data_IF_674547481847
#
_entry.id   IF_674547481847
#
_cell.length_a   1.000
_cell.length_b   1.000
_cell.length_c   1.000
_cell.angle_alpha   90.00
_cell.angle_beta   90.00
_cell.angle_gamma   90.00
#
_symmetry.space_group_name_H-M   'P 1'
#
loop_
_entity.id
_entity.type
_entity.pdbx_description
1 polymer ?
#
# COMPACT_ATOMS: atom_id res chain seq x y z
N UNK A 1 0.39 -9.97 21.73
CA UNK A 1 -0.17 -10.79 20.44
C UNK A 1 -1.55 -11.57 20.87
N UNK A 2 -2.18 -11.25 19.33
CA UNK A 2 -3.78 -11.91 19.71
C UNK A 2 -3.76 -13.62 19.29
N UNK A 3 -4.57 -13.86 19.99
CA UNK A 3 -4.76 -15.41 20.20
C UNK A 3 -5.00 -15.92 18.38
N UNK A 4 -4.24 -16.92 18.00
CA UNK A 4 -4.23 -17.12 16.28
C UNK A 4 -3.16 -16.23 15.23
N UNK A 5 -2.63 -15.37 15.90
CA UNK A 5 -1.67 -14.12 14.77
C UNK A 5 -0.33 -14.63 15.19
N UNK A 6 0.52 -14.17 14.20
CA UNK A 6 1.78 -14.21 14.38
C UNK A 6 2.08 -12.90 15.41
N UNK A 7 3.05 -12.44 16.39
CA UNK A 7 3.50 -11.08 16.88
C UNK A 7 5.11 -10.53 16.15
N UNK A 8 5.46 -11.69 14.87
CA UNK A 8 6.72 -10.94 14.48
C UNK A 8 6.30 -9.96 13.53
N UNK A 9 7.17 -8.91 13.40
CA UNK A 9 7.21 -8.10 12.83
C UNK A 9 7.08 -7.81 11.70
N UNK A 10 5.73 -7.56 10.84
CA UNK A 10 5.54 -7.51 9.58
C UNK A 10 6.20 -7.01 8.62
N UNK A 11 6.61 -5.41 9.02
CA UNK A 11 7.38 -4.47 8.12
C UNK A 11 7.61 -3.19 9.10
N UNK A 12 8.41 -2.93 8.67
CA UNK A 12 9.65 -0.97 9.28
C UNK A 12 8.80 -0.54 8.52
N UNK A 13 8.05 0.74 9.21
CA UNK A 13 7.88 1.87 8.35
C UNK A 13 8.55 2.90 8.85
N UNK A 14 9.04 3.78 8.09
CA UNK A 14 10.70 4.43 7.84
C UNK A 14 10.06 5.97 7.66
N UNK A 15 9.80 7.12 8.17
CA UNK A 15 9.38 8.58 7.93
C UNK A 15 10.71 9.82 8.43
N UNK A 16 11.48 9.41 6.98
CA UNK A 16 12.42 10.50 7.26
C UNK A 16 13.72 10.35 8.19
N UNK A 17 13.20 8.47 8.20
CA UNK A 17 14.64 8.02 8.86
C UNK A 17 16.14 7.70 8.64
N UNK A 18 16.85 7.12 9.49
CA UNK A 18 17.87 6.42 9.10
C UNK A 18 18.73 5.75 10.07
N UNK A 19 19.07 4.93 9.64
CA UNK A 19 19.91 3.71 10.74
C UNK A 19 21.33 3.64 10.57
N UNK A 20 22.38 3.33 11.37
CA UNK A 20 23.73 3.33 11.81
C UNK A 20 24.45 2.72 10.34
N UNK A 21 24.47 1.91 10.05
CA UNK A 21 24.80 1.31 8.37
C UNK A 21 23.87 0.33 7.77
N UNK A 22 23.64 0.57 6.65
CA UNK A 22 22.67 -0.44 5.69
C UNK A 22 23.07 -1.74 6.15
N UNK A 23 24.14 -1.67 5.90
CA UNK A 23 24.98 -3.59 6.11
C UNK A 23 24.66 -3.83 7.05
N UNK A 24 24.03 -3.50 8.17
CA UNK A 24 23.47 -4.49 8.82
C UNK A 24 22.27 -5.05 9.19
N UNK A 25 21.71 -5.02 6.99
CA UNK A 25 20.79 -5.77 7.09
C UNK A 25 21.11 -7.16 6.56
N UNK A 26 19.79 -8.14 6.56
CA UNK A 26 20.25 -9.43 6.25
C UNK A 26 19.31 -10.17 5.77
N UNK A 27 19.85 -11.28 5.22
CA UNK A 27 18.36 -11.47 3.98
C UNK A 27 17.42 -12.20 4.65
N UNK A 28 16.20 -11.75 4.67
CA UNK A 28 14.84 -12.41 5.41
C UNK A 28 14.52 -11.38 6.90
N UNK A 29 15.14 -10.53 6.62
CA UNK A 29 14.80 -9.41 7.62
C UNK A 29 13.88 -8.54 6.80
N UNK A 30 12.65 -8.35 8.25
CA UNK A 30 11.64 -7.38 7.87
C UNK A 30 11.73 -6.57 6.59
N UNK A 31 10.48 -6.71 5.82
CA UNK A 31 10.51 -5.48 4.89
C UNK A 31 10.51 -3.76 5.06
N UNK A 32 10.46 -3.11 4.39
CA UNK A 32 10.83 -1.74 4.77
C UNK A 32 10.13 -1.07 3.55
N UNK A 33 9.32 0.20 3.93
CA UNK A 33 8.77 0.58 3.72
C UNK A 33 8.70 2.70 3.93
N UNK A 34 9.63 3.61 3.20
CA UNK A 34 9.91 4.26 3.73
C UNK A 34 9.56 5.59 2.81
N UNK A 35 9.00 7.18 3.24
CA UNK A 35 8.93 8.33 2.73
C UNK A 35 10.33 9.51 3.44
N UNK A 36 10.77 10.09 2.59
CA UNK A 36 12.20 10.97 2.47
C UNK A 36 11.91 12.09 1.79
N UNK A 37 12.31 13.01 2.00
CA UNK A 37 12.61 14.74 1.32
C UNK A 37 13.89 14.11 0.96
N UNK A 38 14.12 14.61 -0.12
CA UNK A 38 15.47 14.59 -1.33
C UNK A 38 16.20 16.05 -0.43
N UNK A 39 15.94 16.77 0.16
CA UNK A 39 16.47 18.07 0.76
C UNK A 39 16.58 18.09 2.41
N UNK A 40 16.58 16.69 3.06
CA UNK A 40 16.29 16.53 4.27
C UNK A 40 17.55 16.93 4.88
N UNK A 41 17.91 17.94 5.81
CA UNK A 41 19.21 18.59 5.99
C UNK A 41 18.94 18.30 7.28
N UNK A 42 18.25 17.53 7.91
CA UNK A 42 18.27 17.06 9.48
C UNK A 42 18.71 15.55 9.78
N UNK A 43 18.48 14.80 8.63
CA UNK A 43 18.57 13.52 8.49
C UNK A 43 19.13 13.24 7.31
N UNK A 44 19.90 12.69 6.97
CA UNK A 44 20.47 12.22 5.49
C UNK A 44 19.27 11.35 4.66
N UNK A 45 19.08 11.91 3.50
CA UNK A 45 18.19 11.04 2.60
C UNK A 45 19.29 9.84 2.28
N UNK A 46 20.45 10.51 1.60
CA UNK A 46 21.65 9.34 1.49
C UNK A 46 22.78 8.89 2.71
N UNK A 47 23.57 8.50 2.51
CA UNK A 47 24.71 8.50 3.51
C UNK A 47 25.59 10.07 3.94
N UNK A 48 25.45 10.23 5.17
CA UNK A 48 25.60 11.39 5.85
C UNK A 48 25.36 11.32 6.98
N UNK A 49 25.96 13.00 7.59
CA UNK A 49 25.73 13.14 9.18
C UNK A 49 24.39 13.54 9.59
N UNK A 50 23.99 12.73 10.73
CA UNK A 50 22.74 13.62 11.58
C UNK A 50 22.94 15.10 12.15
N UNK A 51 22.15 15.78 11.99
CA UNK A 51 22.35 17.29 12.50
C UNK A 51 21.39 17.34 13.69
N UNK A 52 22.11 17.92 14.73
CA UNK A 52 21.77 18.47 16.10
C UNK A 52 21.73 19.60 16.64
N UNK A 53 20.64 20.34 16.34
CA UNK A 53 20.98 22.32 16.89
C UNK A 53 21.95 22.45 15.68
N UNK A 54 22.41 21.94 14.32
CA UNK A 54 23.60 22.44 13.41
C UNK A 54 24.67 21.52 13.51
N UNK A 55 24.73 20.73 14.77
CA UNK A 55 25.86 20.05 14.88
C UNK A 55 26.01 18.76 14.29
N UNK A 56 27.12 18.09 13.41
CA UNK A 56 26.96 16.97 13.37
C UNK A 56 27.29 15.85 13.86
N UNK A 57 26.39 14.98 14.65
CA UNK A 57 26.68 14.07 15.54
C UNK A 57 27.22 12.72 14.88
N UNK A 58 26.43 12.25 14.42
CA UNK A 58 27.00 10.83 14.33
C UNK A 58 26.19 10.51 11.97
N UNK A 59 27.49 9.69 12.02
CA UNK A 59 27.26 9.18 10.13
C UNK A 59 26.03 8.15 10.18
N UNK A 60 25.32 8.09 9.47
CA UNK A 60 24.08 7.30 9.06
C UNK A 60 24.14 7.35 7.88
N UNK A 61 23.19 6.06 7.46
CA UNK A 61 22.29 6.18 6.18
C UNK A 61 20.98 5.88 6.27
N UNK A 62 20.95 6.88 5.62
CA UNK A 62 19.07 7.29 5.31
C UNK A 62 18.46 6.40 4.25
N UNK A 63 17.61 6.59 3.99
CA UNK A 63 16.05 6.00 3.33
C UNK A 63 16.68 5.28 1.96
N UNK A 64 17.78 5.90 1.48
CA UNK A 64 18.14 6.16 0.24
C UNK A 64 19.16 4.09 0.05
N UNK A 65 20.55 4.66 1.01
CA UNK A 65 21.23 3.49 0.86
C UNK A 65 20.11 2.07 1.96
N UNK A 66 19.10 2.04 2.82
CA UNK A 66 18.99 1.37 3.32
C UNK A 66 17.81 0.83 2.48
N UNK A 67 17.46 1.46 1.16
CA UNK A 67 16.45 0.82 0.02
C UNK A 67 17.39 0.09 -0.84
N UNK A 68 18.67 0.32 -1.31
CA UNK A 68 19.49 -0.10 -1.96
C UNK A 68 20.35 -1.32 -1.31
N UNK A 69 20.11 -1.22 -0.01
CA UNK A 69 20.65 -2.77 0.55
C UNK A 69 19.29 -3.56 0.46
N UNK A 70 18.38 -3.27 0.90
CA UNK A 70 17.30 -4.22 0.69
C UNK A 70 16.91 -4.60 -0.29
N UNK A 71 17.10 -3.78 -1.48
CA UNK A 71 17.19 -4.49 -3.06
C UNK A 71 18.05 -5.75 -3.14
N UNK A 72 19.10 -5.25 -3.10
CA UNK A 72 20.23 -6.45 -2.92
C UNK A 72 19.58 -7.87 -2.37
N UNK A 73 19.39 -7.74 -1.14
CA UNK A 73 18.84 -8.65 -0.42
C UNK A 73 17.96 -9.40 -0.46
N UNK A 74 17.24 -8.82 -1.65
CA UNK A 74 15.68 -9.49 -1.88
C UNK A 74 14.66 -9.23 -1.32
N UNK A 75 15.08 -8.29 -0.07
CA UNK A 75 13.63 -7.91 0.55
C UNK A 75 12.08 -7.01 -0.24
N UNK A 76 11.67 -7.11 0.15
CA UNK A 76 10.26 -6.75 0.09
C UNK A 76 10.68 -5.24 0.68
N UNK A 77 10.41 -3.72 -0.35
CA UNK A 77 10.31 -2.99 0.19
C UNK A 77 9.78 -1.47 -0.69
N UNK A 78 9.59 -0.65 -0.49
CA UNK A 78 8.88 0.66 -1.14
C UNK A 78 9.50 1.90 -0.58
N UNK A 79 9.41 3.00 -1.66
CA UNK A 79 10.15 3.97 -0.94
C UNK A 79 9.38 5.23 -1.68
N UNK A 80 9.05 6.15 -1.32
CA UNK A 80 8.45 7.19 -1.66
C UNK A 80 9.27 8.75 -1.46
N UNK A 81 9.35 9.23 -2.35
CA UNK A 81 10.51 10.47 -2.27
C UNK A 81 9.86 11.89 -2.31
N UNK A 82 9.66 12.66 -1.70
CA UNK A 82 9.16 13.88 -1.55
C UNK A 82 10.32 14.80 -2.38
N UNK A 83 10.09 15.28 -3.80
CA UNK A 83 11.31 15.49 -4.17
C UNK A 83 11.61 17.24 -3.93
N UNK A 84 12.70 17.42 -3.09
CA UNK A 84 12.85 19.20 -2.83
C UNK A 84 12.37 19.33 -1.39
N UNK A 85 11.96 18.47 -0.75
CA UNK A 85 11.34 18.52 0.46
C UNK A 85 12.19 18.22 1.53
N UNK A 86 12.37 19.07 2.88
CA UNK A 86 13.34 18.59 3.81
C UNK A 86 12.76 17.77 4.93
N UNK A 87 12.84 17.93 6.13
CA UNK A 87 13.10 16.93 7.27
C UNK A 87 11.19 17.32 7.54
N UNK A 88 11.07 16.11 7.68
CA UNK A 88 9.60 15.66 7.93
C UNK A 88 7.91 16.41 7.84
N UNK A 89 8.20 16.73 6.39
CA UNK A 89 6.84 17.41 5.91
C UNK A 89 5.66 17.49 5.72
N UNK A 90 5.59 15.88 6.43
CA UNK A 90 4.12 15.74 6.49
C UNK A 90 3.45 15.82 8.12
N UNK A 91 4.41 16.75 8.78
CA UNK A 91 4.27 17.05 9.95
C UNK A 91 3.59 18.87 9.51
N UNK A 92 3.51 19.42 8.25
CA UNK A 92 3.74 20.75 8.16
C UNK A 92 2.72 20.71 7.16
N UNK A 93 3.13 19.88 6.08
CA UNK A 93 1.92 20.56 4.57
C UNK A 93 1.61 19.09 4.58
N UNK A 94 0.15 19.25 4.05
CA UNK A 94 -1.10 18.21 3.97
C UNK A 94 -1.05 17.51 2.71
N UNK A 95 -0.39 17.59 1.86
CA UNK A 95 -0.19 16.99 0.48
C UNK A 95 1.00 16.04 0.90
N UNK A 96 2.28 16.31 1.48
CA UNK A 96 3.43 16.05 2.08
C UNK A 96 2.46 14.51 2.82
N UNK A 97 1.46 15.09 3.71
CA UNK A 97 0.97 13.92 4.61
C UNK A 97 0.21 13.09 4.07
N UNK A 98 -0.40 13.33 2.98
CA UNK A 98 -1.90 12.43 2.32
C UNK A 98 -0.92 11.57 1.34
N UNK A 99 0.33 11.62 0.98
CA UNK A 99 1.57 11.31 -0.03
C UNK A 99 2.17 10.11 1.10
N UNK A 100 2.27 10.57 2.22
CA UNK A 100 3.49 9.22 3.60
C UNK A 100 2.13 8.67 3.98
N UNK A 101 0.91 8.94 3.86
CA UNK A 101 -0.41 8.14 4.93
C UNK A 101 -0.32 6.91 3.35
N UNK A 102 -0.46 7.62 2.22
CA UNK A 102 -0.54 6.34 0.85
C UNK A 102 0.62 5.74 0.74
N UNK A 103 1.56 5.78 0.70
CA UNK A 103 3.38 4.96 0.72
C UNK A 103 2.69 4.34 1.75
N UNK A 104 2.47 4.36 3.18
CA UNK A 104 2.45 3.20 4.27
C UNK A 104 1.21 2.52 4.21
N UNK A 105 -0.05 3.09 3.85
CA UNK A 105 -1.27 2.38 3.71
C UNK A 105 -1.03 1.35 2.74
N UNK A 106 -0.71 1.35 1.47
CA UNK A 106 -0.47 0.54 0.38
C UNK A 106 0.46 -0.66 0.43
N UNK A 107 1.28 0.33 0.58
CA UNK A 107 2.36 -1.17 1.04
C UNK A 107 1.88 -2.25 2.35
N UNK A 108 1.69 -1.67 3.47
CA UNK A 108 1.22 -2.80 4.64
C UNK A 108 -0.02 -3.47 3.91
N UNK A 109 -0.98 -2.79 3.48
CA UNK A 109 -2.23 -3.56 3.41
C UNK A 109 -1.84 -4.61 2.36
N UNK A 110 -1.19 -4.84 1.36
CA UNK A 110 -1.11 -6.02 0.41
C UNK A 110 0.07 -6.88 1.10
N UNK A 111 0.09 -6.82 2.43
CA UNK A 111 0.73 -7.73 3.17
C UNK A 111 0.10 -8.07 4.41
N UNK A 112 -1.34 -7.58 4.85
CA UNK A 112 -2.45 -7.85 5.67
C UNK A 112 -3.66 -8.85 4.53
N UNK A 113 -3.53 -8.64 3.22
CA UNK A 113 -4.81 -8.25 2.64
C UNK A 113 -4.47 -8.75 1.16
N UNK A 114 -4.25 -9.90 1.22
CA UNK A 114 -4.37 -10.88 -0.07
C UNK A 114 -4.62 -10.07 -1.75
N UNK A 115 -5.70 -9.34 -1.55
CA UNK A 115 -6.60 -8.88 -2.69
C UNK A 115 -6.53 -7.62 -2.59
N UNK A 116 -5.60 -6.33 -1.80
CA UNK A 116 -5.15 -5.65 -2.12
C UNK A 116 -4.24 -5.10 -3.18
N UNK A 117 -5.21 -3.93 -3.74
CA UNK A 117 -4.20 -3.95 -5.12
C UNK A 117 -2.89 -3.63 -5.09
N UNK A 118 -2.24 -3.44 -6.04
CA UNK A 118 -0.45 -2.86 -6.04
C UNK A 118 -0.88 -1.30 -6.47
N UNK A 119 -1.11 -0.47 -5.46
CA UNK A 119 -1.55 0.62 -5.75
C UNK A 119 -0.18 1.67 -6.01
N UNK A 120 0.05 2.32 -7.07
CA UNK A 120 1.37 3.13 -6.79
C UNK A 120 0.97 4.29 -6.06
N UNK A 121 2.72 4.85 -5.49
CA UNK A 121 2.66 6.00 -4.75
C UNK A 121 2.20 6.99 -4.15
N UNK A 122 1.41 7.32 -5.32
CA UNK A 122 0.27 8.26 -4.94
C UNK A 122 -1.35 7.30 -5.48
N UNK A 123 -2.18 7.94 -3.76
CA UNK A 123 -3.47 7.52 -3.80
C UNK A 123 -4.33 8.43 -2.62
N UNK A 124 -5.50 9.01 -3.00
CA UNK A 124 -6.18 9.82 -1.92
C UNK A 124 -6.43 8.73 -0.76
N UNK A 125 -6.09 8.74 0.80
CA UNK A 125 -5.98 7.56 1.41
C UNK A 125 -7.43 8.30 2.53
N UNK A 126 -7.88 9.18 1.92
CA UNK A 126 -9.23 9.51 2.46
C UNK A 126 -10.63 8.96 1.27
N UNK A 127 -10.45 8.72 0.13
CA UNK A 127 -10.53 8.13 -0.75
C UNK A 127 -10.17 7.10 -1.39
N UNK A 128 -9.80 5.77 -0.46
CA UNK A 128 -8.93 4.43 -0.71
C UNK A 128 -10.13 4.21 -1.96
N UNK A 129 -9.23 3.42 -2.61
CA UNK A 129 -10.14 2.93 -4.29
C UNK A 129 -11.22 1.84 -3.59
N UNK A 130 -12.17 1.84 -3.76
CA UNK A 130 -13.89 1.22 -3.68
C UNK A 130 -12.86 -0.83 -4.05
N UNK A 131 -13.19 -1.49 -2.94
CA UNK A 131 -12.78 -2.53 -2.53
C UNK A 131 -14.16 -3.02 -3.38
N UNK A 132 -13.82 -3.66 -4.72
CA UNK A 132 -15.27 -3.90 -5.60
C UNK A 132 -15.48 -2.69 -6.60
N UNK A 133 -15.62 -2.64 -7.77
CA UNK A 133 -16.40 -1.92 -8.70
C UNK A 133 -17.55 -2.80 -9.17
N UNK A 134 -18.36 -2.05 -9.89
CA UNK A 134 -19.45 -3.02 -10.83
C UNK A 134 -18.92 -4.72 -10.90
N UNK A 135 -19.63 -5.19 -10.88
CA UNK A 135 -19.59 -6.91 -11.24
C UNK A 135 -18.25 -7.55 -10.36
N UNK A 136 -17.26 -6.76 -9.30
CA UNK A 136 -16.32 -7.55 -8.82
C UNK A 136 -17.22 -8.04 -7.29
N UNK A 137 -17.63 -9.41 -7.49
CA UNK A 137 -18.41 -9.65 -6.34
C UNK A 137 -17.76 -10.40 -5.33
N UNK A 138 -16.82 -11.07 -5.78
CA UNK A 138 -15.46 -12.01 -4.80
C UNK A 138 -14.77 -11.32 -3.88
N UNK A 139 -14.83 -9.71 -4.18
CA UNK A 139 -14.19 -8.43 -4.01
C UNK A 139 -12.43 -8.34 -4.10
N UNK A 140 -12.18 -9.45 -5.04
CA UNK A 140 -10.70 -9.80 -5.31
C UNK A 140 -10.39 -8.38 -6.35
N UNK A 141 -10.63 -7.47 -6.55
CA UNK A 141 -10.45 -5.98 -7.21
C UNK A 141 -10.21 -6.32 -8.64
N UNK A 142 -11.10 -7.28 -9.20
CA UNK A 142 -11.35 -7.38 -10.89
C UNK A 142 -12.72 -8.52 -11.01
N UNK A 143 -13.06 -7.62 -11.93
CA UNK A 143 -14.18 -8.25 -12.58
C UNK A 143 -13.64 -9.60 -13.76
N UNK A 144 -14.04 -11.08 -12.82
CA UNK A 144 -13.56 -12.19 -13.52
C UNK A 144 -14.60 -13.39 -13.43
N UNK A 145 -13.43 -14.39 -13.79
CA UNK A 145 -14.59 -15.57 -13.79
C UNK A 145 -15.12 -15.89 -12.76
N UNK A 146 -14.34 -15.70 -11.66
CA UNK A 146 -15.06 -15.94 -10.13
C UNK A 146 -16.23 -15.37 -10.03
N UNK A 147 -16.27 -13.71 -10.51
CA UNK A 147 -17.55 -13.56 -10.39
C UNK A 147 -18.72 -13.62 -10.56
N UNK A 148 -18.42 -14.12 -12.15
CA UNK A 148 -19.75 -15.05 -13.12
C UNK A 148 -20.21 -15.84 -12.22
N UNK A 149 -19.05 -16.97 -11.61
CA UNK A 149 -19.46 -18.47 -10.97
C UNK A 149 -20.49 -17.98 -9.81
N UNK A 150 -19.96 -17.06 -9.46
CA UNK A 150 -20.85 -16.49 -8.28
C UNK A 150 -22.04 -16.04 -8.25
N UNK A 151 -22.12 -15.03 -9.34
CA UNK A 151 -23.51 -14.80 -10.16
C UNK A 151 -24.19 -15.83 -10.71
N UNK A 152 -23.42 -16.84 -10.90
CA UNK A 152 -24.29 -17.56 -11.42
C UNK A 152 -25.30 -19.00 -10.51
N UNK A 153 -24.29 -18.90 -9.63
CA UNK A 153 -24.96 -19.37 -8.38
C UNK A 153 -26.03 -19.57 -7.50
N UNK A 154 -26.13 -17.88 -7.63
CA UNK A 154 -27.33 -17.34 -7.12
C UNK A 154 -28.19 -17.08 -8.40
N UNK A 155 -28.50 -17.14 -9.49
CA UNK A 155 -29.61 -17.01 -10.42
C UNK A 155 -30.53 -17.63 -10.55
N UNK A 156 -31.44 -16.59 -9.89
CA UNK A 156 -33.11 -17.00 -9.49
C UNK A 156 -33.35 -16.29 -8.37
N UNK A 157 -31.90 -16.12 -7.22
CA UNK A 157 -32.58 -15.46 -6.37
C UNK A 157 -33.13 -14.03 -6.17
N UNK A 158 -34.37 -14.16 -5.19
CA UNK A 158 -35.11 -13.08 -5.19
C UNK A 158 -34.78 -12.08 -3.77
N UNK A 159 -34.20 -12.64 -2.89
CA UNK A 159 -33.71 -11.66 -1.38
C UNK A 159 -32.44 -12.77 -0.73
N UNK A 160 -31.32 -10.84 -0.82
CA UNK A 160 -29.85 -10.86 -0.27
C UNK A 160 -29.04 -11.93 -0.50
N UNK A 161 -29.00 -11.97 -2.07
CA UNK A 161 -28.37 -12.09 -3.33
C UNK A 161 -27.25 -10.80 -3.39
N UNK A 162 -26.02 -11.37 -3.40
CA UNK A 162 -25.01 -10.70 -3.87
C UNK A 162 -24.45 -10.90 -5.85
N UNK A 163 -25.00 -11.43 -6.07
CA UNK A 163 -25.26 -11.41 -7.53
C UNK A 163 -26.27 -10.19 -8.16
N UNK A 164 -27.67 -9.58 -7.51
CA UNK A 164 -28.22 -8.27 -7.87
C UNK A 164 -27.44 -7.20 -8.05
N UNK A 165 -26.80 -6.88 -9.47
CA UNK A 165 -26.13 -6.07 -9.91
C UNK A 165 -27.01 -4.46 -10.29
N UNK A 166 -27.89 -4.35 -10.90
CA UNK A 166 -28.88 -3.94 -11.01
C UNK A 166 -29.88 -3.17 -9.85
N UNK A 167 -29.71 -3.68 -8.62
CA UNK A 167 -30.58 -3.71 -7.67
C UNK A 167 -32.22 -3.74 -7.52
N UNK A 168 -32.49 -4.50 -8.42
CA UNK A 168 -34.26 -4.80 -9.18
C UNK A 168 -34.85 -5.79 -7.72
N UNK A 169 -34.19 -6.67 -7.08
CA UNK A 169 -34.30 -7.20 -5.69
C UNK A 169 -34.01 -8.92 -6.22
N UNK A 170 -33.42 -8.97 -7.70
CA UNK A 170 -33.61 -10.38 -8.21
C UNK A 170 -32.03 -10.77 -8.75
N UNK A 171 -31.70 -11.93 -8.66
CA UNK A 171 -30.55 -12.34 -9.83
C UNK A 171 -31.05 -12.67 -11.10
N UNK A 172 -30.79 -11.88 -12.25
CA UNK A 172 -32.18 -12.21 -13.28
C UNK A 172 -30.50 -12.39 -14.73
N UNK A 173 -31.20 -11.90 -16.07
CA UNK A 173 -30.20 -12.36 -16.96
C UNK A 173 -29.61 -10.53 -16.94
N UNK A 174 -30.37 -9.72 -16.38
CA UNK A 174 -29.87 -8.03 -16.55
C UNK A 174 -28.49 -8.07 -15.87
N UNK A 175 -28.40 -9.29 -14.77
CA UNK A 175 -27.28 -9.34 -13.94
C UNK A 175 -25.94 -9.23 -14.54
N UNK A 176 -26.48 -10.75 -14.97
CA UNK A 176 -25.02 -11.75 -15.98
C UNK A 176 -24.88 -10.69 -17.25
N UNK A 177 -25.68 -9.43 -17.98
CA UNK A 177 -25.65 -8.81 -18.54
C UNK A 177 -24.74 -7.29 -18.00
N UNK A 178 -24.85 -6.91 -16.66
CA UNK A 178 -24.39 -6.30 -16.30
C UNK A 178 -23.12 -6.44 -15.93
N UNK A 179 -22.62 -7.68 -15.54
CA UNK A 179 -21.51 -8.14 -15.04
C UNK A 179 -20.81 -8.38 -16.62
N UNK A 180 -21.31 -8.58 -17.55
CA UNK A 180 -20.39 -8.92 -18.68
C UNK A 180 -20.06 -7.71 -19.21
N UNK A 181 -20.86 -6.00 -19.14
CA UNK A 181 -20.38 -5.24 -19.42
C UNK A 181 -19.15 -4.34 -18.78
N UNK A 182 -18.53 -5.10 -18.05
CA UNK A 182 -17.85 -4.87 -17.32
C UNK A 182 -16.24 -5.84 -17.33
N UNK A 183 -17.03 -6.91 -17.31
CA UNK A 183 -16.54 -8.09 -17.21
C UNK A 183 -14.61 -7.74 -18.20
N UNK A 184 -13.31 -8.27 -17.51
CA UNK A 184 -11.72 -8.05 -17.83
C UNK A 184 -11.49 -6.83 -17.34
N UNK A 185 -12.17 -6.01 -16.71
CA UNK A 185 -11.52 -4.32 -16.24
C UNK A 185 -11.20 -4.56 -14.80
N UNK A 186 -10.38 -4.27 -14.38
CA UNK A 186 -9.71 -3.79 -13.23
C UNK A 186 -10.57 -2.36 -12.41
N UNK A 187 -11.12 -2.94 -11.34
CA UNK A 187 -11.33 -2.30 -10.29
C UNK A 187 -10.50 -0.72 -9.93
N UNK A 188 -10.16 0.23 -10.56
CA UNK A 188 -9.62 1.35 -10.49
C UNK A 188 -10.04 2.42 -9.47
#
# INVERSE_FOLDING_TARGET
GSPGYSSEVLSIVNLCGAMGDAGWMEVGDAPVVSVHGTADETVPFGTGFVQLLGFSVSQVDGSWPVHLQAESLGLDHAITLLEGEGHVPHMSDAGAYDVTRAAVTSFTSRQVCPSYPDIPAYYDVDTPPAVGCLGDIVANGSVGVEDLLLLLSEFGCTAGCEGDLDGDGAVSVADVLALLGVFGTPCL
#
